data_IF_979585610519
#
_entry.id   IF_979585610519
#
_cell.length_a   1.000
_cell.length_b   1.000
_cell.length_c   1.000
_cell.angle_alpha   90.00
_cell.angle_beta   90.00
_cell.angle_gamma   90.00
#
_symmetry.space_group_name_H-M   'P 1'
#
loop_
_entity.id
_entity.type
_entity.pdbx_description
1 polymer ?
#
# COMPACT_ATOMS: atom_id res chain seq x y z
N UNK A 1 19.86 -26.17 -14.11
CA UNK A 1 19.21 -25.62 -13.22
C UNK A 1 17.72 -24.59 -13.80
N UNK A 2 16.54 -25.32 -13.70
CA UNK A 2 15.58 -25.03 -13.67
C UNK A 2 15.02 -23.34 -12.99
N UNK A 3 14.37 -22.55 -13.10
CA UNK A 3 14.08 -21.40 -12.94
C UNK A 3 12.59 -20.79 -13.50
N UNK A 4 11.65 -21.47 -12.64
CA UNK A 4 10.60 -21.44 -13.96
C UNK A 4 9.13 -20.03 -13.41
N UNK A 5 9.25 -19.30 -11.77
CA UNK A 5 8.45 -18.76 -11.96
C UNK A 5 8.85 -17.21 -12.13
N UNK A 6 7.66 -16.41 -12.13
CA UNK A 6 7.91 -15.08 -12.47
C UNK A 6 6.95 -14.20 -11.19
N UNK A 7 7.73 -13.87 -10.59
CA UNK A 7 6.99 -12.91 -9.34
C UNK A 7 5.70 -11.87 -9.98
N UNK A 8 4.77 -12.27 -9.56
CA UNK A 8 3.66 -11.97 -10.40
C UNK A 8 3.19 -10.31 -9.41
N UNK A 9 3.98 -9.68 -8.70
CA UNK A 9 3.94 -8.16 -8.60
C UNK A 9 5.06 -7.43 -9.34
N UNK A 10 6.00 -8.05 -9.41
CA UNK A 10 7.17 -7.26 -10.03
C UNK A 10 8.08 -7.22 -10.99
N UNK A 11 7.30 -8.77 -11.74
CA UNK A 11 7.53 -9.49 -12.74
C UNK A 11 9.34 -10.06 -13.09
N UNK A 12 9.88 -9.68 -12.18
CA UNK A 12 11.36 -9.99 -11.83
C UNK A 12 11.11 -11.85 -11.86
N UNK A 13 11.93 -12.51 -12.43
CA UNK A 13 12.03 -14.42 -12.44
C UNK A 13 13.14 -14.39 -11.27
N UNK A 14 12.93 -15.74 -10.68
CA UNK A 14 12.82 -15.99 -9.45
C UNK A 14 13.36 -17.91 -9.63
N UNK A 15 14.29 -17.92 -8.66
CA UNK A 15 14.44 -19.41 -8.61
C UNK A 15 13.27 -20.15 -8.06
N UNK A 16 12.83 -21.61 -8.80
CA UNK A 16 11.58 -22.60 -8.17
C UNK A 16 12.04 -22.63 -6.40
N UNK A 17 13.32 -22.58 -5.82
CA UNK A 17 13.29 -22.90 -4.41
C UNK A 17 13.60 -22.15 -3.45
N UNK A 18 12.94 -20.40 -4.54
CA UNK A 18 12.76 -19.25 -3.51
C UNK A 18 11.03 -19.26 -2.78
N UNK A 19 10.69 -19.24 -2.16
CA UNK A 19 10.00 -19.29 -1.44
C UNK A 19 9.34 -17.72 -1.79
N UNK A 20 9.92 -16.69 -1.94
CA UNK A 20 9.37 -15.38 -1.82
C UNK A 20 10.77 -14.54 -2.73
N UNK A 21 10.05 -13.26 -3.69
CA UNK A 21 10.55 -12.74 -4.66
C UNK A 21 12.44 -12.50 -4.19
N UNK A 22 12.86 -12.69 -4.79
CA UNK A 22 14.40 -12.10 -4.65
C UNK A 22 14.62 -10.28 -5.08
N UNK A 23 13.69 -9.62 -5.65
CA UNK A 23 13.44 -8.25 -5.74
C UNK A 23 12.72 -7.33 -4.88
N UNK A 24 11.33 -8.25 -5.01
CA UNK A 24 10.43 -7.27 -3.96
C UNK A 24 9.76 -8.12 -3.01
N UNK A 25 10.30 -9.46 -2.37
CA UNK A 25 10.07 -10.30 -1.44
C UNK A 25 8.54 -10.88 -1.17
N UNK A 26 7.53 -10.32 -2.43
CA UNK A 26 6.37 -11.13 -2.74
C UNK A 26 6.41 -12.98 -2.51
N UNK A 27 5.66 -13.23 -1.62
CA UNK A 27 5.57 -14.64 -2.02
C UNK A 27 4.82 -15.08 -3.12
N UNK A 28 5.79 -16.76 -3.39
CA UNK A 28 5.54 -17.34 -4.76
C UNK A 28 3.80 -17.73 -4.90
N UNK A 29 3.23 -18.21 -3.67
CA UNK A 29 1.50 -18.07 -2.86
C UNK A 29 0.92 -17.02 -2.42
N UNK A 30 -0.15 -16.31 -3.17
CA UNK A 30 -0.61 -14.93 -2.67
C UNK A 30 -2.42 -15.29 -3.03
N UNK A 31 -3.19 -14.72 -1.92
CA UNK A 31 -4.45 -14.31 -2.68
C UNK A 31 -4.49 -13.00 -3.71
N UNK A 32 -5.80 -12.89 -4.11
CA UNK A 32 -5.86 -11.78 -4.93
C UNK A 32 -5.74 -10.44 -4.30
N UNK A 33 -6.21 -9.91 -2.95
CA UNK A 33 -5.64 -9.44 -1.78
C UNK A 33 -4.51 -9.11 -1.15
N UNK A 34 -3.67 -9.64 -1.32
CA UNK A 34 -2.49 -9.78 -0.82
C UNK A 34 -1.54 -9.32 -1.58
N UNK A 35 -1.54 -9.33 -3.15
CA UNK A 35 -1.12 -9.52 -4.10
C UNK A 35 -1.13 -8.35 -4.37
N UNK A 36 -2.48 -7.77 -4.39
CA UNK A 36 -2.37 -6.07 -4.74
C UNK A 36 -1.47 -5.47 -3.79
N UNK A 37 -1.50 -6.22 -2.51
CA UNK A 37 -0.37 -5.03 -1.35
C UNK A 37 0.73 -5.24 -1.77
N UNK A 38 1.02 -6.28 -2.24
CA UNK A 38 2.57 -6.38 -2.87
C UNK A 38 3.46 -5.58 -4.14
N UNK A 39 2.31 -5.55 -5.18
CA UNK A 39 1.99 -4.19 -6.57
C UNK A 39 2.11 -2.84 -5.63
N UNK A 40 0.89 -2.72 -4.56
CA UNK A 40 1.50 -1.63 -4.25
C UNK A 40 2.60 -1.10 -3.61
N UNK A 41 3.83 -2.13 -2.82
CA UNK A 41 5.07 -1.31 -1.99
C UNK A 41 5.92 -1.76 -3.31
N UNK A 42 5.88 -2.57 -4.61
CA UNK A 42 6.59 -2.43 -6.05
C UNK A 42 6.28 -0.74 -6.18
N UNK A 43 4.98 -0.37 -6.50
CA UNK A 43 4.79 0.76 -7.57
C UNK A 43 5.53 2.10 -6.43
N UNK A 44 5.61 1.85 -5.07
CA UNK A 44 6.01 2.89 -3.72
C UNK A 44 7.79 2.90 -3.55
N UNK A 45 8.22 1.83 -4.24
CA UNK A 45 9.39 1.73 -3.46
C UNK A 45 10.43 0.75 -4.65
N UNK A 46 9.86 1.21 -5.73
CA UNK A 46 10.86 0.73 -6.98
C UNK A 46 11.53 1.77 -7.12
N UNK A 47 12.43 1.98 -7.42
CA UNK A 47 13.92 2.85 -7.55
C UNK A 47 14.55 1.97 -8.65
N UNK A 48 14.99 2.49 -9.80
CA UNK A 48 15.98 2.18 -10.67
C UNK A 48 15.79 0.41 -11.30
N UNK A 49 14.50 -0.12 -10.85
CA UNK A 49 14.25 -1.32 -11.11
C UNK A 49 14.18 -2.28 -9.72
N UNK A 50 14.61 -1.90 -8.40
CA UNK A 50 15.07 -2.51 -7.83
C UNK A 50 14.26 -2.34 -6.37
N UNK A 51 13.79 -2.90 -5.92
CA UNK A 51 12.42 -2.09 -4.78
C UNK A 51 13.32 -2.72 -3.47
N UNK A 52 14.26 -1.31 -3.04
CA UNK A 52 14.50 -1.06 -1.69
C UNK A 52 13.88 -0.17 -0.76
N UNK A 53 14.32 0.04 0.95
CA UNK A 53 13.86 0.85 1.57
C UNK A 53 14.65 2.19 1.47
N UNK A 54 14.18 3.27 1.73
CA UNK A 54 14.25 4.39 1.54
C UNK A 54 15.55 4.76 2.70
N UNK A 55 15.46 3.71 3.67
CA UNK A 55 16.41 4.30 4.83
C UNK A 55 18.03 3.51 4.96
N UNK A 56 17.41 2.00 4.89
CA UNK A 56 18.35 1.23 4.61
C UNK A 56 19.02 0.70 3.34
N UNK A 57 17.96 0.55 2.54
CA UNK A 57 18.38 0.13 1.40
C UNK A 57 17.65 -1.47 0.69
N UNK A 58 17.42 -2.18 2.10
CA UNK A 58 17.50 -3.50 1.91
C UNK A 58 16.06 -3.26 1.18
N UNK A 59 15.71 -4.72 1.07
CA UNK A 59 14.39 -5.19 0.15
C UNK A 59 13.47 -5.82 1.17
N UNK A 60 13.91 -5.68 2.40
CA UNK A 60 13.25 -6.50 3.60
C UNK A 60 11.77 -5.08 4.05
N UNK A 61 10.57 -5.12 3.09
CA UNK A 61 9.97 -4.32 2.77
C UNK A 61 8.64 -5.06 3.46
N UNK A 62 7.59 -5.41 4.36
CA UNK A 62 6.47 -5.97 4.37
C UNK A 62 5.29 -4.99 4.41
N UNK A 63 4.36 -5.24 3.28
CA UNK A 63 3.31 -4.78 4.06
C UNK A 63 2.12 -5.57 4.50
N UNK A 64 1.18 -4.60 5.04
CA UNK A 64 0.42 -4.88 6.18
C UNK A 64 -0.92 -4.23 5.96
N UNK A 65 -2.10 -4.96 6.06
CA UNK A 65 -3.63 -4.06 6.58
C UNK A 65 -3.82 -3.63 8.06
N UNK A 66 -4.00 -2.72 7.68
CA UNK A 66 -4.33 -1.96 9.21
C UNK A 66 -5.55 -1.58 8.94
N UNK A 67 -6.44 -2.33 9.10
CA UNK A 67 -8.39 -1.61 9.13
C UNK A 67 -8.24 0.00 10.57
N UNK A 68 -8.36 0.95 10.22
CA UNK A 68 -8.90 1.90 11.29
C UNK A 68 -9.99 2.70 10.67
N UNK A 69 -10.27 3.26 11.91
CA UNK A 69 -11.57 4.19 11.65
C UNK A 69 -10.87 5.72 11.39
N UNK A 70 -11.01 6.14 10.35
CA UNK A 70 -10.55 7.47 9.91
C UNK A 70 -12.18 8.49 10.35
N UNK A 71 -11.97 9.49 10.87
CA UNK A 71 -13.21 10.82 10.72
C UNK A 71 -12.84 11.66 9.49
N UNK A 72 -13.88 11.56 8.98
CA UNK A 72 -13.62 12.61 7.72
C UNK A 72 -14.93 13.58 7.62
N UNK A 73 -14.22 14.95 7.65
CA UNK A 73 -14.80 16.65 8.16
C UNK A 73 -15.39 16.68 5.75
N UNK A 74 -16.30 17.26 6.24
CA UNK A 74 -17.27 17.63 5.18
C UNK A 74 -17.50 19.41 5.37
N UNK A 75 -17.10 19.95 4.51
CA UNK A 75 -17.06 22.07 4.77
C UNK A 75 -18.42 21.84 3.62
N UNK A 76 -19.34 22.66 4.55
CA UNK A 76 -20.49 23.70 3.93
C UNK A 76 -21.63 22.48 3.93
N UNK A 77 -21.74 21.56 5.55
CA UNK A 77 -23.12 21.54 5.79
C UNK A 77 -22.81 21.10 7.07
N UNK A 78 -23.25 22.32 8.05
CA UNK A 78 -22.98 22.61 9.44
C UNK A 78 -22.33 21.07 10.17
N UNK A 79 -21.13 21.59 9.81
CA UNK A 79 -20.23 20.31 10.75
C UNK A 79 -19.92 18.85 10.84
N UNK A 80 -20.92 18.29 10.16
CA UNK A 80 -21.23 17.10 9.95
C UNK A 80 -19.64 16.17 10.00
N UNK A 81 -19.22 15.43 10.63
CA UNK A 81 -18.08 14.44 10.70
C UNK A 81 -19.01 13.16 10.17
N UNK A 82 -18.38 12.20 9.54
CA UNK A 82 -18.79 11.30 9.10
C UNK A 82 -17.14 9.77 9.62
N UNK A 83 -17.38 8.60 10.29
CA UNK A 83 -16.38 7.89 10.73
C UNK A 83 -16.87 7.23 9.33
N UNK A 84 -15.89 6.77 8.61
CA UNK A 84 -15.53 5.14 7.77
C UNK A 84 -14.49 4.79 8.29
N UNK A 85 -14.42 3.15 8.27
CA UNK A 85 -13.45 2.18 8.22
C UNK A 85 -13.11 2.29 6.88
N UNK A 86 -11.56 2.37 7.06
CA UNK A 86 -10.74 2.43 6.27
C UNK A 86 -9.41 1.52 6.08
N UNK A 87 -9.63 0.93 5.20
CA UNK A 87 -8.07 0.09 5.29
C UNK A 87 -7.03 0.92 4.47
N UNK A 88 -5.99 0.47 5.64
CA UNK A 88 -4.82 1.00 5.36
C UNK A 88 -3.69 0.21 5.35
N UNK A 89 -2.60 0.44 3.96
CA UNK A 89 -1.83 0.05 4.28
C UNK A 89 -0.52 0.31 4.59
N UNK A 90 0.32 -0.41 5.56
CA UNK A 90 1.17 0.49 6.55
C UNK A 90 2.25 -0.87 5.66
N UNK A 91 3.49 -0.08 5.46
CA UNK A 91 4.80 -1.01 4.44
C UNK A 91 5.54 -0.73 5.95
N UNK A 92 6.38 -1.64 6.38
CA UNK A 92 7.20 -1.83 7.18
C UNK A 92 8.83 -2.29 6.87
N UNK A 93 9.65 -1.53 6.94
CA UNK A 93 10.75 -2.41 6.70
C UNK A 93 11.60 -3.33 7.88
N UNK A 94 11.46 -4.48 8.10
CA UNK A 94 12.31 -5.41 9.41
C UNK A 94 13.69 -5.51 9.43
N UNK A 95 14.49 -4.53 8.71
CA UNK A 95 15.85 -4.50 8.86
C UNK A 95 15.80 -2.88 9.63
N UNK A 96 15.37 -2.13 9.73
CA UNK A 96 15.54 -1.01 10.68
C UNK A 96 13.66 -0.44 10.84
N UNK A 97 13.30 0.94 11.42
CA UNK A 97 12.55 1.00 11.76
C UNK A 97 11.66 2.00 10.85
N UNK A 98 11.86 1.96 9.41
CA UNK A 98 11.48 2.66 8.80
C UNK A 98 9.82 1.96 8.81
N UNK A 99 8.81 3.06 8.82
CA UNK A 99 7.10 2.70 8.63
C UNK A 99 6.90 3.99 7.20
N UNK A 100 5.94 3.56 6.59
CA UNK A 100 5.12 4.35 4.93
C UNK A 100 3.63 3.61 5.43
N UNK A 101 2.54 4.77 5.63
CA UNK A 101 1.61 4.85 5.93
C UNK A 101 0.63 4.96 4.54
N UNK A 102 -0.31 4.22 4.23
CA UNK A 102 -0.95 4.89 2.72
C UNK A 102 -2.27 4.61 2.77
N UNK A 103 -3.48 5.39 2.38
CA UNK A 103 -4.86 5.09 2.83
C UNK A 103 -5.17 4.15 1.19
N UNK A 104 -6.26 3.35 1.46
CA UNK A 104 -6.27 2.79 0.10
C UNK A 104 -7.77 2.51 0.00
N UNK A 105 -8.99 2.15 0.79
CA UNK A 105 -9.79 2.67 0.32
C UNK A 105 -10.52 3.57 0.51
N UNK A 106 -10.26 4.62 1.29
CA UNK A 106 -10.91 6.06 1.38
C UNK A 106 -10.59 7.12 -0.40
N UNK A 107 -9.33 6.95 -1.27
CA UNK A 107 -9.28 7.23 -2.69
C UNK A 107 -10.57 6.64 -3.46
N UNK A 108 -11.20 5.72 -3.29
CA UNK A 108 -12.79 5.07 -3.83
C UNK A 108 -13.36 6.02 -3.76
N UNK A 109 -13.89 6.08 -2.03
CA UNK A 109 -14.95 6.73 -1.73
C UNK A 109 -15.18 8.23 -1.94
N UNK A 110 -13.52 9.12 -1.71
CA UNK A 110 -13.24 10.34 -1.81
C UNK A 110 -13.58 11.26 -3.50
N UNK A 111 -13.55 9.57 -4.34
CA UNK A 111 -13.80 9.53 -6.03
C UNK A 111 -15.60 9.67 -6.56
N UNK A 112 -16.13 8.93 -5.66
CA UNK A 112 -17.65 8.77 -5.66
C UNK A 112 -18.21 9.91 -5.20
N UNK A 113 -17.29 10.54 -3.66
CA UNK A 113 -18.32 11.39 -3.07
C UNK A 113 -17.90 12.71 -4.35
N UNK A 114 -16.37 13.35 -4.74
CA UNK A 114 -16.23 14.17 -5.70
C UNK A 114 -17.25 14.35 -6.60
N UNK A 115 -17.74 13.15 -7.26
CA UNK A 115 -18.40 13.00 -8.40
C UNK A 115 -19.76 13.42 -8.23
N UNK A 116 -20.49 13.28 -6.80
CA UNK A 116 -21.92 13.49 -6.60
C UNK A 116 -21.84 14.91 -5.59
N UNK A 117 -20.77 14.99 -5.11
CA UNK A 117 -20.84 16.47 -4.62
C UNK A 117 -20.27 17.81 -5.10
N UNK A 118 -19.73 17.17 -6.01
CA UNK A 118 -18.43 18.36 -6.90
C UNK A 118 -17.61 19.11 -5.43
N UNK A 119 -17.46 18.62 -4.58
CA UNK A 119 -16.54 18.67 -3.09
C UNK A 119 -15.81 17.83 -2.62
N UNK A 120 -15.04 18.31 -1.58
CA UNK A 120 -13.69 17.49 -0.95
C UNK A 120 -14.45 16.81 0.10
N UNK A 121 -13.56 15.09 0.79
CA UNK A 121 -13.59 15.05 1.81
C UNK A 121 -12.19 15.42 2.17
N UNK A 122 -12.10 15.68 3.58
CA UNK A 122 -10.94 16.43 4.21
C UNK A 122 -10.74 15.14 5.57
N UNK A 123 -9.37 14.29 5.99
CA UNK A 123 -8.94 13.84 7.45
C UNK A 123 -8.22 15.27 7.71
N UNK A 124 -8.25 14.63 8.93
CA UNK A 124 -6.80 14.98 9.90
C UNK A 124 -5.44 14.68 9.58
N UNK A 125 -5.61 13.26 8.85
CA UNK A 125 -4.40 13.04 7.81
C UNK A 125 -3.91 13.12 7.33
N UNK A 126 -4.57 13.70 6.03
CA UNK A 126 -4.52 14.59 4.95
C UNK A 126 -3.70 15.94 4.87
N UNK A 127 -4.94 16.62 5.79
CA UNK A 127 -4.43 17.94 6.37
C UNK A 127 -2.94 18.12 6.72
N UNK A 128 -2.16 17.19 7.09
CA UNK A 128 -0.71 16.80 8.25
C UNK A 128 0.36 16.07 7.15
N UNK A 129 -0.39 15.76 5.46
CA UNK A 129 0.29 15.70 4.52
C UNK A 129 0.93 17.03 3.85
#
# INVERSE_FOLDING_TARGET
>A
MSFDWFCPACKTKNDKLLKRCQNCRCPNKLNGFELDLYKHVVDVFMDNGKVRCPRCEQVKLEPVYSEDYKKYYFDGVKKKSWTFKTLEIHVKCTSCDYKRRKEHEVPTLRRLFRQFFNRDLESDFLRNI
#
